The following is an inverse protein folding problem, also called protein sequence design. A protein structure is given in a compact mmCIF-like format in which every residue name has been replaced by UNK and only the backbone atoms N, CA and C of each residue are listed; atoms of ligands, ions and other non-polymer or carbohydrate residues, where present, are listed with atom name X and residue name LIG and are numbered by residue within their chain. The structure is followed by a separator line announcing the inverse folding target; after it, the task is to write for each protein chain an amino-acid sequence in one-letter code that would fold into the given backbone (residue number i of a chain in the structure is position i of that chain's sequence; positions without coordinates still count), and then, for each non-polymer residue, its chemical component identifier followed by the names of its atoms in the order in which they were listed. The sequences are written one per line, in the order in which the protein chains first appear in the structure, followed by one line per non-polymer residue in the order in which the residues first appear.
data_IF_212655025450
#
_entry.id   IF_212655025450
#
_cell.length_a   1.000
_cell.length_b   1.000
_cell.length_c   1.000
_cell.angle_alpha   90.00
_cell.angle_beta   90.00
_cell.angle_gamma   90.00
#
_symmetry.space_group_name_H-M   'P 1'
#
loop_
_entity.id
_entity.type
_entity.pdbx_description
1 polymer ?
#
# COMPACT_ATOMS: atom_id res chain seq x y z
N UNK A 1 37.98 -20.14 44.22
CA UNK A 1 38.92 -18.96 43.62
C UNK A 1 39.22 -17.81 45.03
N UNK A 2 40.60 -18.37 45.63
CA UNK A 2 39.93 -16.80 46.27
C UNK A 2 40.50 -15.44 45.98
N UNK A 3 39.71 -14.62 45.84
CA UNK A 3 40.03 -13.25 45.58
C UNK A 3 39.85 -12.43 47.01
N UNK A 4 41.00 -11.57 47.27
CA UNK A 4 40.90 -11.02 48.34
C UNK A 4 39.76 -10.31 49.08
N UNK A 5 39.81 -9.22 49.87
CA UNK A 5 38.36 -8.02 50.20
C UNK A 5 38.79 -6.82 49.70
N UNK A 6 39.09 -7.01 48.19
CA UNK A 6 39.64 -5.94 47.28
C UNK A 6 39.67 -6.23 45.80
N UNK A 7 38.89 -7.57 45.50
CA UNK A 7 38.63 -8.16 44.72
C UNK A 7 40.17 -8.81 43.41
N UNK A 8 41.34 -8.96 44.07
CA UNK A 8 42.56 -9.25 43.28
C UNK A 8 42.51 -11.01 43.98
N UNK A 9 42.77 -11.21 42.83
CA UNK A 9 43.01 -12.84 42.41
C UNK A 9 44.60 -13.08 42.99
N UNK A 10 44.85 -13.98 44.27
CA UNK A 10 46.54 -14.49 44.84
C UNK A 10 46.50 -15.83 44.47
N UNK A 11 47.43 -16.25 43.60
CA UNK A 11 47.72 -17.37 43.48
C UNK A 11 48.41 -18.17 45.17
N UNK A 12 47.84 -19.15 45.33
CA UNK A 12 48.41 -20.34 46.73
C UNK A 12 50.27 -20.45 46.29
N UNK A 13 50.86 -20.44 47.49
CA UNK A 13 51.73 -20.25 47.48
C UNK A 13 53.01 -21.40 47.39
N UNK A 14 52.53 -22.21 46.69
CA UNK A 14 52.92 -23.80 46.47
C UNK A 14 53.73 -23.57 44.62
N UNK A 15 53.90 -22.83 44.11
CA UNK A 15 53.54 -22.84 42.30
C UNK A 15 54.89 -21.75 41.58
N UNK A 16 55.92 -21.89 42.77
CA UNK A 16 56.79 -21.17 42.10
C UNK A 16 57.83 -22.05 41.48
N UNK A 17 57.85 -21.90 39.65
CA UNK A 17 59.24 -23.21 39.23
C UNK A 17 60.28 -22.31 39.84
N UNK A 18 61.21 -22.88 39.77
CA UNK A 18 62.56 -22.81 40.14
C UNK A 18 63.46 -22.52 39.18
N UNK A 19 64.53 -21.47 38.75
CA UNK A 19 64.84 -21.35 38.24
C UNK A 19 66.17 -22.55 37.35
N UNK A 20 66.27 -23.09 36.85
CA UNK A 20 66.82 -23.90 35.92
C UNK A 20 66.23 -25.16 36.26
N UNK A 21 65.01 -25.33 36.57
CA UNK A 21 64.37 -26.85 36.28
C UNK A 21 63.03 -26.99 35.27
N UNK A 22 62.96 -27.83 34.79
CA UNK A 22 62.21 -28.31 33.62
C UNK A 22 60.59 -28.23 34.34
N UNK A 23 60.04 -26.90 34.04
CA UNK A 23 58.76 -26.88 34.08
C UNK A 23 57.84 -27.66 33.69
N UNK A 24 57.43 -28.09 34.65
CA UNK A 24 56.09 -29.70 34.45
C UNK A 24 54.74 -29.16 34.07
N UNK A 25 54.66 -29.72 32.92
CA UNK A 25 52.82 -29.25 32.88
C UNK A 25 51.78 -29.04 33.97
N UNK A 26 52.66 -30.50 34.84
CA UNK A 26 51.85 -30.93 36.15
C UNK A 26 51.44 -29.43 37.28
N UNK A 27 52.78 -28.76 37.16
CA UNK A 27 52.89 -27.51 38.50
C UNK A 27 52.05 -26.53 38.26
N UNK A 28 51.62 -26.18 36.82
CA UNK A 28 50.77 -24.74 36.64
C UNK A 28 49.12 -24.91 36.23
N UNK A 29 48.68 -25.93 36.02
CA UNK A 29 47.81 -26.08 34.81
C UNK A 29 46.65 -26.31 35.03
N UNK A 30 46.31 -26.19 36.92
CA UNK A 30 44.75 -25.85 37.03
C UNK A 30 43.76 -24.78 36.74
N UNK A 31 44.06 -23.87 37.01
CA UNK A 31 43.49 -22.79 35.73
C UNK A 31 43.12 -22.93 34.45
N UNK A 32 43.56 -24.08 33.42
CA UNK A 32 43.64 -23.81 32.18
C UNK A 32 42.71 -25.73 31.92
N UNK A 33 43.16 -26.30 33.17
CA UNK A 33 42.10 -27.47 32.96
C UNK A 33 40.50 -27.22 32.39
N UNK A 34 39.95 -26.28 33.42
CA UNK A 34 38.79 -26.11 33.02
C UNK A 34 38.28 -25.25 31.44
N UNK A 35 39.09 -24.43 30.85
CA UNK A 35 39.68 -23.58 29.82
C UNK A 35 39.67 -25.05 28.57
N UNK A 36 40.54 -25.76 28.90
CA UNK A 36 41.03 -27.12 28.00
C UNK A 36 39.93 -27.71 27.92
N UNK A 37 39.45 -28.27 29.25
CA UNK A 37 37.73 -28.93 29.26
C UNK A 37 36.58 -28.29 28.44
N UNK A 38 36.39 -27.37 28.54
CA UNK A 38 35.45 -26.49 28.13
C UNK A 38 35.41 -26.53 26.23
N UNK A 39 36.80 -26.69 25.79
CA UNK A 39 37.53 -26.13 24.21
C UNK A 39 37.33 -27.71 24.04
N UNK A 40 37.57 -28.93 24.61
CA UNK A 40 37.91 -29.90 24.48
C UNK A 40 36.10 -30.45 24.12
N UNK A 41 35.39 -30.33 25.13
CA UNK A 41 33.97 -30.29 24.63
C UNK A 41 33.36 -30.08 23.59
N UNK A 42 33.82 -28.66 22.87
CA UNK A 42 33.12 -27.79 21.95
C UNK A 42 34.20 -28.04 20.81
N UNK A 43 34.87 -28.23 20.84
CA UNK A 43 36.00 -28.27 19.43
C UNK A 43 37.25 -29.73 19.58
N UNK A 44 37.22 -30.62 18.30
CA UNK A 44 38.31 -31.52 18.11
C UNK A 44 39.57 -30.54 18.09
N UNK A 45 40.77 -31.07 18.46
CA UNK A 45 42.02 -30.97 18.86
C UNK A 45 42.70 -30.56 17.21
N UNK A 46 42.14 -31.08 16.64
CA UNK A 46 42.57 -31.02 15.07
C UNK A 46 42.04 -30.71 13.59
N UNK A 47 41.00 -29.60 14.68
CA UNK A 47 40.23 -29.22 13.46
C UNK A 47 39.86 -29.78 12.64
N UNK A 48 39.75 -30.69 12.34
CA UNK A 48 39.13 -31.33 10.87
C UNK A 48 37.61 -32.05 10.62
N UNK A 49 37.03 -31.41 11.67
CA UNK A 49 35.72 -31.81 11.55
C UNK A 49 35.12 -30.59 12.31
N UNK A 50 33.88 -30.55 11.95
CA UNK A 50 32.88 -29.30 12.64
C UNK A 50 33.01 -29.85 13.95
N UNK A 51 32.25 -28.49 15.13
CA UNK A 51 32.38 -28.28 15.94
C UNK A 51 31.13 -29.75 16.38
N UNK A 52 31.57 -30.44 17.60
CA UNK A 52 30.92 -31.24 17.79
C UNK A 52 29.56 -30.88 19.06
N UNK A 53 30.11 -29.58 19.41
CA UNK A 53 28.53 -29.04 20.08
C UNK A 53 28.69 -27.58 19.94
N UNK A 54 27.66 -27.05 20.66
CA UNK A 54 27.99 -25.38 20.95
C UNK A 54 28.86 -24.82 21.64
N UNK A 55 29.59 -24.02 21.94
CA UNK A 55 30.40 -23.45 22.89
C UNK A 55 29.55 -22.94 24.18
N UNK A 56 29.27 -23.40 25.06
CA UNK A 56 28.86 -22.48 26.30
C UNK A 56 29.42 -21.31 26.85
N UNK A 57 28.89 -20.33 26.60
CA UNK A 57 29.67 -18.87 27.47
C UNK A 57 28.92 -18.49 28.53
N UNK A 58 27.92 -19.36 28.97
CA UNK A 58 27.20 -19.02 29.94
C UNK A 58 26.72 -17.36 30.21
N UNK A 59 25.88 -17.00 29.21
CA UNK A 59 25.91 -15.81 28.56
C UNK A 59 26.66 -14.80 28.25
N UNK A 60 27.76 -15.25 28.36
CA UNK A 60 28.72 -13.94 27.43
C UNK A 60 28.71 -13.92 26.53
N UNK A 61 28.80 -12.81 25.81
CA UNK A 61 28.49 -12.82 24.18
C UNK A 61 30.14 -12.85 23.80
N UNK A 62 30.15 -13.21 22.49
CA UNK A 62 31.40 -13.65 21.70
C UNK A 62 31.18 -12.36 20.93
N UNK A 63 32.73 -11.36 21.39
CA UNK A 63 32.52 -10.06 21.22
C UNK A 63 33.90 -9.88 19.93
N UNK A 64 33.61 -9.46 18.87
CA UNK A 64 35.01 -8.64 18.16
C UNK A 64 34.94 -10.17 16.88
N UNK A 65 33.94 -10.54 16.70
CA UNK A 65 33.25 -11.55 15.69
C UNK A 65 33.68 -10.80 14.24
N UNK A 66 34.87 -11.51 13.69
CA UNK A 66 35.38 -10.65 12.05
C UNK A 66 34.29 -11.38 10.87
N UNK A 67 34.34 -10.49 9.98
CA UNK A 67 33.08 -10.42 9.01
C UNK A 67 33.76 -12.30 8.35
N UNK A 68 31.93 -12.71 7.75
CA UNK A 68 31.88 -14.10 7.39
C UNK A 68 32.18 -14.03 6.26
N UNK A 69 33.04 -15.17 6.17
CA UNK A 69 33.31 -15.70 4.48
C UNK A 69 32.93 -16.53 3.79
N UNK A 70 32.32 -17.40 4.90
CA UNK A 70 31.98 -18.68 4.12
C UNK A 70 30.12 -19.25 4.37
N UNK A 71 29.71 -19.84 3.57
CA UNK A 71 28.25 -19.95 3.97
C UNK A 71 28.35 -20.92 5.29
N UNK A 72 27.74 -20.57 6.35
CA UNK A 72 27.49 -21.24 7.73
C UNK A 72 28.04 -20.30 8.99
N UNK A 73 29.20 -19.69 8.65
CA UNK A 73 29.98 -19.04 9.65
C UNK A 73 29.10 -18.29 10.68
N UNK A 74 29.78 -17.96 11.44
CA UNK A 74 28.52 -17.03 12.53
C UNK A 74 28.88 -15.04 11.97
N UNK A 75 27.84 -14.47 12.09
CA UNK A 75 27.87 -13.30 11.71
C UNK A 75 27.63 -12.58 12.73
N UNK A 76 28.03 -11.24 12.88
CA UNK A 76 27.83 -10.47 14.05
C UNK A 76 26.92 -9.47 13.97
N UNK A 77 26.48 -9.45 15.08
CA UNK A 77 24.72 -8.55 14.98
C UNK A 77 24.88 -7.11 14.11
N UNK A 78 25.74 -6.98 14.25
CA UNK A 78 26.20 -5.67 13.26
C UNK A 78 25.73 -6.09 11.50
N UNK A 79 26.31 -7.12 11.14
CA UNK A 79 26.05 -8.47 9.90
C UNK A 79 24.90 -8.17 9.19
N UNK A 80 24.09 -8.61 10.29
CA UNK A 80 22.49 -8.99 10.21
C UNK A 80 21.71 -7.72 10.38
N UNK A 81 22.08 -7.11 11.35
CA UNK A 81 21.59 -5.06 11.10
C UNK A 81 21.36 -4.55 9.72
N UNK A 82 22.92 -5.02 9.03
CA UNK A 82 22.72 -4.61 8.08
C UNK A 82 22.17 -5.14 6.86
N UNK A 83 22.07 -6.71 7.17
CA UNK A 83 21.33 -7.56 6.11
C UNK A 83 19.59 -7.52 6.27
N UNK A 84 18.84 -7.04 7.64
CA UNK A 84 17.62 -6.46 7.73
C UNK A 84 17.35 -5.38 8.64
N UNK A 85 17.69 -4.07 8.15
CA UNK A 85 17.93 -3.13 8.88
C UNK A 85 16.55 -2.65 9.68
N UNK A 86 16.78 -2.37 11.01
CA UNK A 86 15.37 -2.03 11.99
C UNK A 86 14.86 -0.75 11.44
N UNK A 87 13.64 -0.83 11.42
CA UNK A 87 12.34 0.09 10.77
C UNK A 87 12.19 -0.68 9.11
N UNK A 88 12.82 -1.80 8.85
CA UNK A 88 12.37 -2.35 7.42
C UNK A 88 10.70 -2.76 7.72
N UNK A 89 10.09 -2.61 6.68
CA UNK A 89 8.64 -3.14 6.40
C UNK A 89 8.98 -4.12 5.54
N UNK A 90 8.49 -5.43 5.98
CA UNK A 90 8.63 -6.32 4.55
C UNK A 90 6.96 -6.99 4.55
N UNK A 91 6.13 -7.27 3.40
CA UNK A 91 5.34 -8.28 2.88
C UNK A 91 5.66 -10.08 4.18
N UNK A 92 4.58 -10.39 4.52
CA UNK A 92 4.41 -11.65 5.17
C UNK A 92 2.76 -12.28 5.60
N UNK A 93 3.39 -13.66 4.98
CA UNK A 93 2.31 -14.37 4.26
C UNK A 93 1.67 -14.83 5.74
N UNK A 94 2.26 -15.46 7.40
CA UNK A 94 2.14 -15.74 8.32
C UNK A 94 0.99 -14.93 9.52
N UNK A 95 0.50 -15.08 10.45
CA UNK A 95 -0.69 -14.68 11.19
C UNK A 95 -0.08 -14.56 12.42
N UNK A 96 1.38 -14.87 13.06
CA UNK A 96 2.21 -13.93 13.84
C UNK A 96 3.44 -13.70 13.51
N UNK A 97 3.67 -12.25 13.93
CA UNK A 97 4.79 -11.90 13.74
C UNK A 97 6.24 -12.55 14.11
N UNK A 98 6.98 -12.93 13.77
CA UNK A 98 8.66 -13.67 14.22
C UNK A 98 9.16 -12.67 15.29
N UNK A 99 9.55 -13.17 16.50
CA UNK A 99 10.70 -12.54 17.05
C UNK A 99 11.07 -11.70 16.79
N UNK A 100 10.97 -10.32 17.49
CA UNK A 100 11.88 -9.27 16.94
C UNK A 100 11.22 -8.65 15.94
N UNK A 101 9.72 -8.90 15.48
CA UNK A 101 9.13 -8.26 14.51
C UNK A 101 7.47 -7.59 15.02
N UNK A 102 7.38 -6.35 14.64
CA UNK A 102 6.12 -6.40 14.93
C UNK A 102 4.85 -6.41 13.64
N UNK A 103 3.59 -6.78 13.98
CA UNK A 103 2.78 -6.60 12.89
C UNK A 103 2.58 -4.43 12.35
N UNK A 104 2.29 -4.38 11.33
CA UNK A 104 2.36 -2.94 10.68
C UNK A 104 0.50 -2.68 11.06
N UNK A 105 -0.31 -2.36 12.07
CA UNK A 105 -1.82 -2.38 12.05
C UNK A 105 -1.90 -0.92 13.24
N UNK A 106 -0.58 -0.25 13.38
CA UNK A 106 -0.88 1.53 13.96
C UNK A 106 -0.72 0.81 15.48
N UNK A 107 -0.57 -0.15 16.00
CA UNK A 107 -0.40 0.07 17.53
C UNK A 107 0.48 0.99 17.97
N UNK A 108 -0.28 1.25 19.41
CA UNK A 108 1.07 2.36 20.49
C UNK A 108 1.99 0.95 20.53
N UNK A 109 3.57 1.12 21.12
CA UNK A 109 4.54 0.78 21.20
C UNK A 109 5.18 1.03 22.10
N UNK A 110 5.66 0.54 23.57
CA UNK A 110 6.86 1.27 24.05
C UNK A 110 7.88 1.98 23.25
N UNK A 111 8.11 2.74 23.78
CA UNK A 111 9.73 3.26 23.52
C UNK A 111 10.51 2.88 24.23
N UNK A 112 10.87 2.19 25.36
CA UNK A 112 11.49 1.87 26.14
C UNK A 112 12.28 0.42 25.19
N UNK A 113 11.22 -0.16 25.27
CA UNK A 113 11.38 -2.20 24.69
C UNK A 113 11.82 -1.91 23.32
N UNK A 114 11.04 -1.03 22.47
CA UNK A 114 11.52 -0.42 20.98
C UNK A 114 12.12 0.35 20.52
N UNK A 115 13.29 0.73 21.80
CA UNK A 115 14.30 1.92 21.42
C UNK A 115 15.05 2.24 20.02
N UNK A 116 15.64 1.25 19.45
CA UNK A 116 16.21 1.33 18.64
C UNK A 116 15.47 1.54 17.41
N UNK A 117 14.04 1.01 17.39
CA UNK A 117 12.64 1.40 16.15
C UNK A 117 12.51 2.91 16.28
N UNK A 118 12.32 3.00 17.73
CA UNK A 118 11.90 4.60 18.03
C UNK A 118 12.65 5.79 17.34
N UNK A 119 13.90 4.87 17.97
CA UNK A 119 15.06 6.04 17.08
C UNK A 119 15.09 6.53 15.78
N UNK A 120 14.64 5.38 15.01
CA UNK A 120 14.26 5.56 13.56
C UNK A 120 12.76 6.18 12.79
N UNK A 121 11.87 5.94 13.61
CA UNK A 121 10.65 6.26 12.87
C UNK A 121 10.10 7.50 13.91
N UNK A 122 10.25 7.89 14.96
CA UNK A 122 10.02 8.75 16.03
C UNK A 122 8.75 8.29 16.11
N UNK A 123 7.77 9.87 15.84
CA UNK A 123 6.34 9.64 16.17
C UNK A 123 5.41 10.04 15.15
N UNK A 124 6.04 9.75 13.60
CA UNK A 124 5.80 9.76 11.93
C UNK A 124 4.54 8.92 12.28
N UNK A 125 4.28 7.77 12.38
CA UNK A 125 2.62 7.10 12.76
C UNK A 125 2.36 7.38 13.93
N UNK A 126 2.29 8.14 14.58
CA UNK A 126 1.50 9.25 16.15
C UNK A 126 2.32 8.48 17.05
N UNK A 127 2.01 9.82 17.97
CA UNK A 127 2.79 10.26 19.28
C UNK A 127 2.15 9.30 20.40
N UNK A 128 1.95 8.09 19.88
CA UNK A 128 1.42 7.22 21.43
C UNK A 128 0.43 7.86 22.64
N UNK A 129 1.06 7.94 23.60
CA UNK A 129 0.91 8.26 24.87
C UNK A 129 1.21 9.93 25.02
N UNK A 130 2.01 9.97 23.92
CA UNK A 130 2.58 11.48 24.22
C UNK A 130 4.43 11.53 24.58
N UNK A 131 4.39 10.78 25.20
CA UNK A 131 5.47 10.44 26.28
C UNK A 131 6.52 8.88 26.32
N UNK A 132 5.80 7.99 26.69
CA UNK A 132 6.01 6.71 26.70
C UNK A 132 6.50 5.67 25.95
N UNK A 133 5.63 5.66 25.08
CA UNK A 133 5.19 5.08 23.67
C UNK A 133 5.46 6.17 22.57
N UNK A 134 5.06 4.75 21.34
CA UNK A 134 4.79 5.43 19.69
C UNK A 134 4.19 4.73 19.23
N UNK A 135 3.32 5.08 17.72
CA UNK A 135 2.76 4.30 16.73
C UNK A 135 3.54 3.71 15.84
N UNK A 136 3.45 2.23 15.67
CA UNK A 136 4.10 1.83 14.18
C UNK A 136 3.30 1.81 13.16
N UNK A 137 3.12 2.15 11.47
CA UNK A 137 2.50 2.32 10.45
C UNK A 137 1.35 1.19 10.55
N UNK A 138 0.37 2.03 10.21
CA UNK A 138 -1.23 1.44 9.85
C UNK A 138 -1.16 0.70 8.31
N UNK A 139 -1.40 -0.36 8.02
CA UNK A 139 -0.88 -0.31 6.80
C UNK A 139 -1.97 -1.44 6.12
N UNK A 140 -3.15 -1.76 7.02
CA UNK A 140 -4.47 -2.53 7.00
C UNK A 140 -5.01 -2.22 5.87
N UNK A 141 -5.28 -2.75 4.33
CA UNK A 141 -5.90 -2.51 3.17
C UNK A 141 -5.09 -1.14 2.40
N UNK A 142 -3.95 -0.45 2.76
CA UNK A 142 -3.16 0.59 1.98
C UNK A 142 -2.10 -0.18 0.93
N UNK A 143 -1.91 0.83 0.11
CA UNK A 143 -0.54 -0.06 -1.03
C UNK A 143 0.54 1.17 -0.31
N UNK A 144 1.34 0.53 -0.51
CA UNK A 144 2.87 1.06 -0.28
C UNK A 144 3.23 1.70 -1.73
N UNK A 145 3.61 3.17 -1.36
CA UNK A 145 3.77 3.81 -2.34
C UNK A 145 5.22 4.26 -1.83
N UNK A 146 6.31 4.84 -3.06
CA UNK A 146 7.81 5.10 -2.99
C UNK A 146 7.44 6.62 -2.57
N UNK A 147 8.28 7.37 -1.23
CA UNK A 147 7.99 8.89 -1.00
C UNK A 147 8.74 9.57 -2.33
N UNK A 148 7.91 10.76 -2.95
CA UNK A 148 8.07 11.33 -3.95
C UNK A 148 9.32 11.93 -4.00
N UNK A 149 10.01 12.40 -3.22
CA UNK A 149 11.50 12.91 -2.97
C UNK A 149 12.69 12.42 -3.14
N UNK A 150 12.79 11.00 -2.05
CA UNK A 150 13.34 10.50 -1.52
C UNK A 150 14.84 10.77 -1.31
N UNK A 151 14.79 12.26 -0.99
CA UNK A 151 16.05 12.73 -0.69
C UNK A 151 17.01 13.01 -1.29
N UNK A 152 15.64 13.54 -2.44
CA UNK A 152 16.67 14.11 -3.75
C UNK A 152 14.98 15.14 -4.63
N UNK A 153 15.48 15.43 -5.51
CA UNK A 153 14.52 16.69 -6.08
C UNK A 153 13.03 15.72 -6.37
N UNK A 154 11.86 16.13 -5.72
CA UNK A 154 10.26 15.78 -6.03
C UNK A 154 10.07 15.18 -7.06
N UNK A 155 10.20 13.68 -7.71
CA UNK A 155 8.93 13.47 -8.78
C UNK A 155 8.04 13.89 -9.23
N UNK A 156 7.40 14.17 -8.82
CA UNK A 156 5.50 14.96 -9.00
C UNK A 156 5.05 14.00 -9.24
N UNK A 157 4.70 12.89 -9.04
CA UNK A 157 4.13 11.53 -9.08
C UNK A 157 2.89 11.84 -8.43
N UNK A 158 3.08 11.58 -6.56
CA UNK A 158 1.95 11.73 -5.86
C UNK A 158 1.86 13.16 -5.13
N UNK A 159 1.15 14.05 -5.74
CA UNK A 159 1.32 15.44 -5.10
C UNK A 159 -0.29 15.59 -4.64
N UNK A 160 -0.51 16.77 -3.63
CA UNK A 160 -1.84 16.93 -3.17
C UNK A 160 -2.86 17.45 -4.61
N UNK A 161 -2.53 17.73 -5.05
CA UNK A 161 -2.82 18.54 -6.79
C UNK A 161 -4.05 17.06 -7.37
N UNK A 162 -3.17 16.40 -7.49
CA UNK A 162 -3.27 15.09 -8.04
C UNK A 162 -3.99 13.80 -7.02
N UNK A 163 -3.35 13.22 -6.26
CA UNK A 163 -3.67 12.18 -5.27
C UNK A 163 -4.75 13.02 -3.84
N UNK A 164 -4.43 14.13 -3.52
CA UNK A 164 -5.00 14.39 -2.99
C UNK A 164 -4.17 14.60 -1.31
N UNK A 165 -3.33 13.94 -1.46
CA UNK A 165 -1.76 14.16 -0.12
C UNK A 165 -0.72 14.47 -0.66
N UNK A 166 -0.19 14.77 0.52
CA UNK A 166 1.60 14.75 0.20
C UNK A 166 2.13 13.66 0.31
N UNK A 167 2.94 13.28 -1.05
CA UNK A 167 3.72 12.44 -1.15
C UNK A 167 5.30 12.29 -0.90
N UNK A 168 5.42 13.79 -0.67
CA UNK A 168 6.85 13.98 0.23
C UNK A 168 6.76 14.03 1.54
N UNK A 169 5.58 13.74 2.51
CA UNK A 169 5.56 13.48 3.82
C UNK A 169 5.49 11.55 4.10
N UNK A 170 6.28 11.31 4.65
CA UNK A 170 5.89 10.56 5.03
C UNK A 170 4.89 9.78 5.92
N UNK A 171 4.34 8.78 6.31
CA UNK A 171 3.02 8.51 7.00
C UNK A 171 1.80 9.44 6.38
N UNK A 172 1.87 9.81 5.36
CA UNK A 172 0.87 10.70 4.37
C UNK A 172 -0.04 9.65 3.88
N UNK A 173 -1.70 9.91 3.95
CA UNK A 173 -1.87 8.74 3.23
C UNK A 173 -3.41 8.91 2.86
N UNK A 174 -3.79 8.47 1.41
CA UNK A 174 -4.79 8.91 0.69
C UNK A 174 -5.42 7.95 -0.12
N UNK A 175 -6.11 7.75 -1.47
CA UNK A 175 -6.64 7.23 -1.97
C UNK A 175 -8.03 7.10 -2.04
N UNK A 176 -8.73 6.09 -3.27
CA UNK A 176 -10.07 6.06 -2.86
C UNK A 176 -10.27 4.28 -3.58
N UNK A 177 -10.90 3.49 -2.66
CA UNK A 177 -11.24 2.41 -2.96
C UNK A 177 -12.46 2.11 -4.23
N UNK A 178 -13.00 3.30 -4.67
CA UNK A 178 -14.18 3.23 -5.84
C UNK A 178 -13.86 4.63 -6.37
N UNK A 179 -14.49 5.07 -7.47
CA UNK A 179 -14.62 6.11 -8.40
C UNK A 179 -15.64 6.42 -9.14
N UNK A 180 -16.91 7.79 -8.18
CA UNK A 180 -18.15 7.77 -9.07
C UNK A 180 -17.68 8.30 -10.23
N UNK A 181 -18.31 7.76 -11.52
CA UNK A 181 -18.67 8.36 -12.66
C UNK A 181 -19.21 9.55 -12.97
N UNK A 182 -18.46 11.10 -13.11
CA UNK A 182 -19.47 12.42 -13.42
C UNK A 182 -19.79 12.25 -14.97
N UNK A 183 -21.12 12.86 -14.99
CA UNK A 183 -21.24 13.46 -16.47
C UNK A 183 -20.07 13.87 -17.30
N UNK A 184 -19.36 14.68 -16.64
CA UNK A 184 -17.99 15.33 -17.14
C UNK A 184 -16.53 14.25 -17.80
N UNK A 185 -17.20 13.16 -17.01
CA UNK A 185 -16.29 11.84 -17.34
C UNK A 185 -16.86 10.90 -18.67
N UNK A 186 -17.88 11.52 -18.55
CA UNK A 186 -18.71 10.74 -20.43
C UNK A 186 -18.27 11.72 -21.06
N UNK A 187 -17.57 10.89 -22.68
CA UNK A 187 -16.92 11.75 -23.78
C UNK A 187 -18.44 12.56 -24.21
N UNK A 188 -17.89 13.56 -24.99
CA UNK A 188 -18.52 14.49 -25.61
C UNK A 188 -19.72 13.76 -26.35
N UNK A 189 -20.96 13.64 -26.97
CA UNK A 189 -21.79 12.80 -27.36
C UNK A 189 -23.16 13.98 -28.16
N UNK A 190 -23.65 13.19 -29.15
CA UNK A 190 -24.55 14.38 -29.31
C UNK A 190 -25.88 13.29 -30.26
N UNK A 191 -26.95 13.40 -30.15
CA UNK A 191 -28.12 12.63 -30.49
C UNK A 191 -28.73 13.66 -31.48
N UNK A 192 -29.07 12.79 -32.62
CA UNK A 192 -29.90 13.85 -34.09
C UNK A 192 -31.31 12.87 -33.85
N UNK A 193 -32.20 13.47 -33.92
CA UNK A 193 -33.05 13.31 -34.38
C UNK A 193 -33.65 13.58 -35.23
N UNK A 194 -34.75 13.18 -36.81
CA UNK A 194 -35.44 13.90 -37.46
C UNK A 194 -36.81 13.63 -37.63
N UNK A 195 -37.45 14.61 -37.76
CA UNK A 195 -38.81 14.36 -38.01
C UNK A 195 -39.27 14.71 -39.31
N UNK A 196 -40.52 13.60 -40.10
CA UNK A 196 -40.80 13.75 -41.28
C UNK A 196 -41.01 15.26 -41.62
N UNK A 197 -40.78 15.67 -42.78
CA UNK A 197 -41.60 17.24 -42.95
C UNK A 197 -43.03 17.41 -43.61
N UNK A 198 -43.90 16.31 -43.36
CA UNK A 198 -45.21 16.18 -43.61
C UNK A 198 -45.91 16.35 -41.95
N UNK A 199 -45.90 18.23 -42.12
CA UNK A 199 -46.72 18.99 -41.39
C UNK A 199 -47.60 19.36 -42.64
N UNK A 200 -48.54 19.43 -42.13
CA UNK A 200 -50.15 20.16 -43.94
C UNK A 200 -49.45 18.98 -44.81
N UNK A 201 -50.81 18.36 -44.92
CA UNK A 201 -51.85 18.05 -46.64
C UNK A 201 -52.67 18.70 -46.75
N UNK A 202 -52.96 19.00 -47.78
CA UNK A 202 -54.08 19.24 -48.61
C UNK A 202 -54.82 18.90 -49.51
N UNK A 203 -55.87 18.69 -49.56
CA UNK A 203 -57.04 18.14 -50.57
C UNK A 203 -57.53 18.57 -51.43
N UNK A 204 -57.37 17.95 -53.03
CA UNK A 204 -57.71 18.70 -53.96
C UNK A 204 -59.13 18.19 -54.29
N UNK A 205 -60.23 18.86 -54.71
CA UNK A 205 -61.50 18.14 -55.32
C UNK A 205 -61.39 19.08 -56.71
N UNK A 206 -61.67 18.05 -57.38
CA UNK A 206 -62.30 18.41 -58.99
C UNK A 206 -63.48 18.78 -59.02
N UNK A 207 -64.29 18.15 -58.32
CA UNK A 207 -66.10 18.25 -58.85
C UNK A 207 -66.92 18.75 -57.43
N UNK A 208 -67.80 19.20 -56.91
CA UNK A 208 -68.23 19.65 -56.27
C UNK A 208 -70.01 19.83 -56.61
N UNK A 209 -70.51 18.94 -55.65
CA UNK A 209 -71.74 19.24 -56.45
C UNK A 209 -72.80 19.87 -55.73
N UNK A 210 -73.12 21.42 -56.21
CA UNK A 210 -73.54 22.27 -55.12
C UNK A 210 -74.97 22.75 -55.31
N UNK A 211 -76.06 22.56 -54.17
CA UNK A 211 -77.10 22.88 -54.48
C UNK A 211 -77.26 24.12 -53.93
N UNK A 212 -77.50 25.33 -54.38
CA UNK A 212 -77.74 26.80 -53.42
C UNK A 212 -76.83 27.21 -53.60
N UNK A 213 -76.54 28.45 -53.33
CA UNK A 213 -75.49 29.70 -53.34
C UNK A 213 -74.39 28.55 -52.45
N UNK A 214 -72.92 28.89 -52.43
CA UNK A 214 -72.11 28.47 -51.45
C UNK A 214 -70.96 29.73 -51.82
N UNK A 215 -71.32 30.55 -50.68
CA UNK A 215 -70.16 31.84 -50.85
C UNK A 215 -68.41 31.57 -50.39
N UNK A 216 -68.12 30.36 -50.09
CA UNK A 216 -66.82 30.09 -49.93
C UNK A 216 -66.04 29.43 -51.43
N UNK A 217 -67.12 28.84 -52.61
CA UNK A 217 -66.56 28.83 -53.89
C UNK A 217 -67.07 29.74 -54.77
N UNK A 218 -67.68 31.15 -55.05
CA UNK A 218 -68.14 31.49 -55.43
C UNK A 218 -68.94 31.03 -56.77
N UNK A 219 -70.16 30.30 -56.22
CA UNK A 219 -70.83 29.95 -57.30
C UNK A 219 -72.00 30.22 -56.55
N UNK A 220 -72.83 30.48 -57.73
CA UNK A 220 -74.35 31.06 -57.29
C UNK A 220 -75.40 30.46 -58.36
N UNK A 221 -76.14 29.45 -58.00
CA UNK A 221 -77.41 28.66 -59.24
C UNK A 221 -78.46 29.12 -58.16
N UNK A 222 -79.21 29.75 -59.51
CA UNK A 222 -80.78 30.37 -59.54
C UNK A 222 -81.76 29.26 -59.70
N UNK A 223 -81.62 27.92 -60.36
CA UNK A 223 -82.72 27.09 -60.17
C UNK A 223 -82.06 25.44 -60.79
N UNK A 224 -81.70 24.78 -59.76
CA UNK A 224 -80.84 23.45 -59.99
C UNK A 224 -79.70 23.33 -59.89
N UNK A 225 -78.76 22.40 -60.11
CA UNK A 225 -77.81 21.44 -59.82
C UNK A 225 -76.51 21.92 -60.90
N UNK A 226 -75.55 22.57 -60.08
CA UNK A 226 -74.42 23.31 -61.42
C UNK A 226 -73.27 22.68 -61.15
N UNK A 227 -72.96 21.93 -61.56
CA UNK A 227 -71.26 21.27 -62.24
C UNK A 227 -70.06 21.77 -62.88
N UNK A 228 -69.23 22.39 -61.60
CA UNK A 228 -68.32 23.09 -61.84
C UNK A 228 -66.67 22.52 -61.47
N UNK A 229 -65.91 22.40 -63.15
CA UNK A 229 -64.97 21.71 -62.32
C UNK A 229 -63.98 23.02 -61.56
N UNK A 230 -63.97 22.99 -60.35
CA UNK A 230 -63.33 23.57 -59.19
C UNK A 230 -61.81 23.32 -59.08
N UNK A 231 -60.93 24.14 -58.91
CA UNK A 231 -59.24 23.83 -58.48
C UNK A 231 -59.42 24.78 -57.23
N UNK A 232 -60.34 23.92 -56.29
CA UNK A 232 -60.21 24.60 -55.07
C UNK A 232 -59.49 23.43 -54.14
N UNK A 233 -58.71 23.90 -52.61
CA UNK A 233 -57.87 23.15 -51.98
C UNK A 233 -58.50 23.55 -50.20
N UNK A 234 -58.53 22.47 -49.57
CA UNK A 234 -58.46 22.60 -48.15
C UNK A 234 -57.31 23.20 -47.70
N UNK A 235 -57.68 23.90 -46.32
CA UNK A 235 -56.59 24.76 -45.50
C UNK A 235 -55.72 23.52 -45.12
N UNK A 236 -54.61 24.35 -44.79
CA UNK A 236 -53.48 22.64 -44.03
C UNK A 236 -53.79 22.54 -42.62
N UNK A 237 -54.07 21.81 -42.37
CA UNK A 237 -54.42 21.31 -40.83
C UNK A 237 -53.27 22.28 -40.15
N UNK A 238 -53.74 22.95 -38.93
CA UNK A 238 -52.91 23.65 -38.38
C UNK A 238 -51.79 23.02 -37.79
N UNK A 239 -50.97 24.24 -37.06
CA UNK A 239 -49.29 23.31 -36.79
C UNK A 239 -49.53 22.55 -35.13
N UNK A 240 -48.59 21.65 -35.62
CA UNK A 240 -48.17 20.28 -34.74
C UNK A 240 -47.01 20.60 -34.75
N UNK A 241 -46.65 19.85 -33.04
CA UNK A 241 -45.13 19.97 -32.67
C UNK A 241 -44.72 18.45 -32.46
N UNK A 242 -43.40 18.70 -32.80
CA UNK A 242 -42.67 17.66 -32.24
C UNK A 242 -41.81 17.24 -31.20
N UNK A 243 -41.95 16.83 -29.89
CA UNK A 243 -40.98 16.64 -28.59
C UNK A 243 -39.92 15.82 -29.19
N UNK A 244 -38.85 15.96 -28.98
CA UNK A 244 -37.48 15.04 -29.01
C UNK A 244 -37.05 14.60 -27.46
N UNK A 245 -37.53 14.32 -27.22
CA UNK A 245 -36.61 14.37 -25.52
C UNK A 245 -35.81 13.07 -25.42
N UNK A 246 -34.53 12.98 -25.21
CA UNK A 246 -33.71 11.67 -25.04
C UNK A 246 -33.35 12.04 -23.70
N UNK A 247 -33.31 11.20 -23.25
CA UNK A 247 -33.23 10.60 -21.64
C UNK A 247 -31.64 11.01 -20.78
N UNK A 248 -31.70 11.34 -19.52
CA UNK A 248 -30.33 11.53 -19.28
C UNK A 248 -29.32 10.92 -19.18
N UNK A 249 -28.29 10.92 -19.33
CA UNK A 249 -27.31 10.21 -20.17
C UNK A 249 -25.95 10.57 -18.57
N UNK A 250 -25.38 9.20 -17.81
CA UNK A 250 -24.99 9.67 -16.77
C UNK A 250 -26.17 8.94 -15.33
N UNK A 251 -25.17 8.25 -14.26
CA UNK A 251 -25.89 7.71 -13.82
C UNK A 251 -25.23 7.66 -12.40
N UNK A 252 -24.55 8.09 -11.89
CA UNK A 252 -23.50 8.31 -10.86
C UNK A 252 -23.06 7.48 -10.20
N UNK A 253 -22.90 6.13 -10.66
CA UNK A 253 -22.29 4.66 -10.40
C UNK A 253 -20.98 4.72 -10.16
N UNK A 254 -20.33 4.47 -9.38
CA UNK A 254 -18.84 4.17 -8.76
C UNK A 254 -18.68 2.62 -9.35
N UNK A 255 -17.43 2.84 -9.67
CA UNK A 255 -16.90 1.33 -10.13
C UNK A 255 -15.51 1.73 -8.90
N UNK A 256 -15.35 0.20 -8.92
CA UNK A 256 -13.89 -0.45 -8.28
C UNK A 256 -12.87 0.29 -8.79
N UNK A 257 -12.17 0.88 -8.06
CA UNK A 257 -10.45 1.83 -8.53
C UNK A 257 -9.89 0.47 -7.44
N UNK A 258 -9.54 -0.87 -7.57
CA UNK A 258 -8.78 -1.51 -6.99
C UNK A 258 -8.38 -2.78 -7.99
N UNK A 259 -6.53 -2.45 -8.11
CA UNK A 259 -5.89 -3.10 -8.82
C UNK A 259 -6.00 -4.99 -8.27
N UNK A 260 -6.04 -5.62 -9.22
CA UNK A 260 -5.59 -7.36 -8.59
C UNK A 260 -4.78 -7.53 -7.60
N UNK A 261 -5.36 -7.98 -6.20
CA UNK A 261 -4.45 -7.59 -5.25
C UNK A 261 -4.33 -8.88 -4.66
N UNK A 262 -3.87 -9.34 -3.81
CA UNK A 262 -3.58 -10.26 -2.75
C UNK A 262 -3.16 -9.74 -1.51
N UNK A 263 -3.65 -10.47 -0.26
CA UNK A 263 -3.96 -9.82 0.98
C UNK A 263 -2.87 -10.17 1.56
N UNK A 264 -1.38 -9.75 2.26
CA UNK A 264 -0.41 -10.15 3.22
C UNK A 264 -0.53 -9.44 4.33
N UNK A 265 -0.17 -9.99 5.37
CA UNK A 265 0.28 -9.09 6.69
C UNK A 265 1.64 -8.41 6.30
N UNK A 266 1.78 -6.97 6.84
CA UNK A 266 3.08 -5.81 6.84
C UNK A 266 3.61 -6.20 7.98
N UNK A 267 5.02 -6.64 8.28
CA UNK A 267 5.71 -6.64 9.51
C UNK A 267 6.96 -5.43 9.66
N UNK A 268 6.77 -4.93 10.49
CA UNK A 268 8.11 -3.94 10.81
C UNK A 268 9.42 -4.74 11.64
N UNK A 269 11.06 -4.23 11.61
CA UNK A 269 11.61 -5.25 12.41
C UNK A 269 12.06 -3.96 13.51
N UNK A 270 12.23 -4.95 14.69
CA UNK A 270 12.18 -4.01 16.07
C UNK A 270 13.27 -3.49 16.58
N UNK A 271 14.89 -4.02 16.12
CA UNK A 271 16.20 -4.18 17.14
C UNK A 271 16.48 -4.89 18.27
N UNK A 272 15.38 -5.66 18.62
CA UNK A 272 15.13 -6.41 19.74
C UNK A 272 14.43 -8.18 18.93
#
# INVERSE_FOLDING_TARGET
MPFDSQGKYSLPPIYKAVTGEKVLAEQHNIPFEDVAQALSQCLKRDGSTPAIRNLSMSGFLVTDLGDAKNPGDAVSKKLLDAAVPIGEVKAFAGSTPPQGWLLCYGQEVSRTTYAALFAIIGTTFGGGDGGSTFNVPDLRGRVLVGRDDMGGPAANRITVAVAGFNGAAIGASGGAQSVTLTEAQIAPHFHKGQTTRSGGHAHRYLDANVGGSSAGLGITTSNGTARASLNAQTSSDGDHEHELTTSPAGGGQAHLNVQPSIIMNFIIRTGI
#
